data_IF_529417570268
#
_entry.id   IF_529417570268
#
_cell.length_a   1.000
_cell.length_b   1.000
_cell.length_c   1.000
_cell.angle_alpha   90.00
_cell.angle_beta   90.00
_cell.angle_gamma   90.00
#
_symmetry.space_group_name_H-M   'P 1'
#
loop_
_entity.id
_entity.type
_entity.pdbx_description
1 polymer ?
#
# COMPACT_ATOMS: atom_id res chain seq x y z
N UNK A 1 -8.05 72.13 -15.15
CA UNK A 1 -9.08 70.68 -15.56
C UNK A 1 -8.88 69.98 -14.79
N UNK A 2 -9.86 69.12 -13.98
CA UNK A 2 -9.92 68.02 -13.54
C UNK A 2 -8.74 67.15 -12.83
N UNK A 3 -8.89 66.57 -11.23
CA UNK A 3 -9.82 66.28 -10.64
C UNK A 3 -9.66 65.41 -9.45
N UNK A 4 -9.91 65.96 -8.73
CA UNK A 4 -10.83 64.61 -7.31
C UNK A 4 -9.85 64.27 -6.26
N UNK A 5 -9.48 64.48 -5.40
CA UNK A 5 -9.39 64.05 -3.85
C UNK A 5 -10.84 63.64 -3.28
N UNK A 6 -10.41 62.22 -2.88
CA UNK A 6 -11.48 61.55 -1.94
C UNK A 6 -11.48 60.27 -2.24
N UNK A 7 -11.98 59.47 -1.69
CA UNK A 7 -12.23 59.20 -0.66
C UNK A 7 -12.45 57.57 -0.12
N UNK A 8 -11.85 57.32 1.20
CA UNK A 8 -12.10 55.87 2.10
C UNK A 8 -12.07 54.59 0.87
N UNK A 9 -11.23 53.93 1.34
CA UNK A 9 -11.25 52.58 2.42
C UNK A 9 -9.79 52.11 2.91
N UNK A 10 -10.08 52.14 3.60
CA UNK A 10 -10.66 51.07 4.75
C UNK A 10 -8.92 49.43 4.37
N UNK A 11 -8.02 49.84 4.74
CA UNK A 11 -7.61 48.94 5.91
C UNK A 11 -8.17 47.55 6.03
N UNK A 12 -7.13 46.57 6.35
CA UNK A 12 -6.94 45.43 6.86
C UNK A 12 -6.74 44.17 5.27
N UNK A 13 -5.96 43.53 5.54
CA UNK A 13 -5.37 42.65 6.51
C UNK A 13 -4.68 41.52 5.34
N UNK A 14 -3.59 40.92 6.31
CA UNK A 14 -3.39 39.34 6.64
C UNK A 14 -3.96 38.58 5.47
N UNK A 15 -2.90 38.03 4.57
CA UNK A 15 -2.99 36.40 4.64
C UNK A 15 -1.62 35.66 4.30
N UNK A 16 -0.94 35.15 5.21
CA UNK A 16 -0.22 33.95 4.70
C UNK A 16 -0.48 33.27 3.48
N UNK A 17 0.45 33.43 2.46
CA UNK A 17 0.91 32.36 1.54
C UNK A 17 1.82 31.62 1.64
N UNK A 18 1.73 30.75 2.79
CA UNK A 18 2.06 29.70 3.00
C UNK A 18 2.40 28.64 1.95
N UNK A 19 2.85 28.81 0.94
CA UNK A 19 2.46 27.78 -0.28
C UNK A 19 2.66 26.21 0.80
N UNK A 20 1.88 25.72 0.99
CA UNK A 20 1.68 24.56 1.44
C UNK A 20 1.73 23.65 0.31
N UNK A 21 2.93 23.03 0.36
CA UNK A 21 3.13 21.59 -0.45
C UNK A 21 1.87 20.59 -0.33
N UNK A 22 1.39 20.64 -1.47
CA UNK A 22 0.44 19.83 -2.02
C UNK A 22 0.78 18.53 -2.76
N UNK A 23 1.52 18.01 -2.82
CA UNK A 23 2.34 16.93 -3.49
C UNK A 23 1.35 15.69 -3.22
N UNK A 24 0.13 15.66 -2.53
CA UNK A 24 -0.34 14.72 -2.10
C UNK A 24 -1.72 14.31 -3.31
N UNK A 25 -2.11 15.80 -3.50
CA UNK A 25 -3.62 15.99 -4.21
C UNK A 25 -3.44 15.52 -5.49
N UNK A 26 -2.01 16.01 -6.15
CA UNK A 26 -1.85 15.76 -7.45
C UNK A 26 -1.52 14.76 -8.12
N UNK A 27 -0.83 13.37 -6.85
CA UNK A 27 -0.94 12.56 -7.56
C UNK A 27 -2.29 11.14 -7.30
N UNK A 28 -2.96 12.06 -6.44
CA UNK A 28 -4.18 10.92 -6.54
C UNK A 28 -5.42 11.34 -7.76
N UNK A 29 -5.61 12.74 -8.69
CA UNK A 29 -6.21 13.04 -9.55
C UNK A 29 -5.34 12.42 -10.47
N UNK A 30 -3.92 12.82 -10.75
CA UNK A 30 -3.53 11.81 -11.90
C UNK A 30 -3.40 10.27 -11.75
N UNK A 31 -3.89 9.50 -10.92
CA UNK A 31 -4.14 8.00 -10.45
C UNK A 31 -5.25 7.80 -11.14
N UNK A 32 -6.49 8.66 -11.07
CA UNK A 32 -7.51 8.61 -11.01
C UNK A 32 -8.01 8.30 -12.69
N UNK A 33 -7.50 9.20 -13.42
CA UNK A 33 -7.20 9.80 -14.85
C UNK A 33 -6.84 8.63 -15.46
N UNK A 34 -5.74 8.30 -14.85
CA UNK A 34 -5.02 6.99 -15.49
C UNK A 34 -5.57 5.83 -15.43
N UNK A 35 -6.24 5.67 -14.33
CA UNK A 35 -7.09 4.47 -14.44
C UNK A 35 -8.26 4.42 -15.07
N UNK A 36 -9.18 5.16 -15.23
CA UNK A 36 -10.20 5.73 -16.64
C UNK A 36 -9.57 5.42 -17.72
N UNK A 37 -8.49 6.14 -18.38
CA UNK A 37 -7.66 5.69 -19.39
C UNK A 37 -7.81 4.16 -19.43
N UNK A 38 -7.03 3.48 -18.91
CA UNK A 38 -6.48 2.24 -19.22
C UNK A 38 -8.10 1.23 -19.34
N UNK A 39 -8.66 1.60 -17.84
CA UNK A 39 -9.96 0.73 -18.36
C UNK A 39 -10.81 0.82 -19.92
N UNK A 40 -10.96 2.26 -20.22
CA UNK A 40 -11.16 2.38 -21.29
C UNK A 40 -10.21 1.27 -22.64
N UNK A 41 -9.62 1.52 -22.66
CA UNK A 41 -8.91 0.88 -23.04
C UNK A 41 -8.69 -0.80 -23.04
N UNK A 42 -8.96 -1.68 -22.45
CA UNK A 42 -9.28 -2.41 -21.30
C UNK A 42 -10.37 -3.01 -22.59
N UNK A 43 -11.33 -2.10 -22.30
CA UNK A 43 -13.14 -2.43 -23.03
C UNK A 43 -12.86 -2.82 -24.47
N UNK A 44 -12.24 -0.99 -24.96
CA UNK A 44 -12.11 -1.57 -26.70
C UNK A 44 -10.49 -2.90 -27.24
N UNK A 45 -10.13 -3.14 -26.66
CA UNK A 45 -9.21 -4.32 -26.62
C UNK A 45 -10.10 -5.48 -26.12
N UNK A 46 -10.97 -5.60 -25.70
CA UNK A 46 -12.30 -6.70 -25.65
C UNK A 46 -13.24 -6.53 -26.53
N UNK A 47 -13.64 -5.71 -27.34
CA UNK A 47 -14.86 -5.68 -28.20
C UNK A 47 -13.84 -6.02 -29.74
N UNK A 48 -12.43 -5.91 -29.35
CA UNK A 48 -11.31 -6.19 -30.64
C UNK A 48 -11.29 -7.59 -30.68
N UNK A 49 -11.36 -8.32 -29.59
CA UNK A 49 -10.86 -10.11 -29.75
C UNK A 49 -9.28 -9.81 -28.82
N UNK A 50 -8.79 -8.90 -28.82
CA UNK A 50 -6.81 -8.65 -28.78
C UNK A 50 -6.67 -8.96 -27.26
N UNK A 51 -6.76 -10.24 -26.99
CA UNK A 51 -6.26 -11.10 -25.76
C UNK A 51 -5.30 -10.26 -25.01
N UNK A 52 -4.23 -10.59 -26.14
CA UNK A 52 -2.63 -10.15 -26.17
C UNK A 52 -2.61 -8.83 -25.34
N UNK A 53 -3.74 -8.01 -25.88
CA UNK A 53 -3.28 -6.36 -25.49
C UNK A 53 -4.14 -6.41 -24.03
N UNK A 54 -5.33 -7.07 -24.17
CA UNK A 54 -6.34 -7.07 -22.77
C UNK A 54 -5.30 -7.25 -21.67
N UNK A 55 -4.49 -8.53 -21.53
CA UNK A 55 -3.59 -8.72 -20.56
C UNK A 55 -2.55 -7.73 -20.38
N UNK A 56 -1.80 -7.12 -21.16
CA UNK A 56 -0.86 -6.32 -20.82
C UNK A 56 -2.11 -5.25 -20.21
N UNK A 57 -3.03 -4.69 -20.59
CA UNK A 57 -3.50 -3.18 -20.05
C UNK A 57 -3.90 -3.98 -18.43
N UNK A 58 -4.57 -5.03 -18.30
CA UNK A 58 -4.94 -5.46 -17.08
C UNK A 58 -3.75 -5.74 -16.46
N UNK A 59 -2.24 -6.12 -16.70
CA UNK A 59 -1.01 -5.82 -15.62
C UNK A 59 -0.93 -4.29 -15.66
N UNK A 60 -1.28 -3.73 -16.33
CA UNK A 60 -0.50 -2.24 -16.43
C UNK A 60 -1.95 -1.21 -14.98
N UNK A 61 -3.01 -1.88 -15.06
CA UNK A 61 -4.12 -0.83 -14.15
C UNK A 61 -3.94 -2.00 -12.85
N UNK A 62 -3.45 -3.32 -12.81
CA UNK A 62 -2.48 -3.57 -11.26
C UNK A 62 -1.46 -2.90 -10.94
N UNK A 63 -0.51 -2.73 -11.70
CA UNK A 63 0.75 -1.52 -11.04
C UNK A 63 0.55 -0.55 -10.78
N UNK A 64 -0.66 0.16 -12.04
CA UNK A 64 -0.68 1.35 -11.17
C UNK A 64 -1.93 2.04 -10.48
N UNK A 65 -2.52 0.90 -9.84
CA UNK A 65 -3.21 0.30 -8.74
C UNK A 65 -2.16 0.43 -7.47
N UNK A 66 -1.17 0.11 -7.88
CA UNK A 66 -0.33 -0.56 -6.81
C UNK A 66 0.64 0.58 -6.33
N UNK A 67 1.04 1.68 -7.35
CA UNK A 67 1.67 2.94 -6.84
C UNK A 67 0.73 4.02 -6.74
N UNK A 68 -0.43 3.73 -7.17
CA UNK A 68 -1.22 4.87 -6.80
C UNK A 68 -2.27 4.67 -4.94
N UNK A 69 -2.47 3.36 -4.74
CA UNK A 69 -3.16 3.27 -3.89
C UNK A 69 -1.82 3.37 -2.52
N UNK A 70 -0.41 3.17 -2.83
CA UNK A 70 0.20 2.98 -1.90
C UNK A 70 0.09 1.37 -1.11
N UNK A 71 0.20 0.44 -1.76
CA UNK A 71 0.17 -1.34 -1.33
C UNK A 71 -1.14 -0.81 0.09
N UNK A 72 -2.51 -0.56 0.08
CA UNK A 72 -3.18 -0.68 1.26
C UNK A 72 -3.42 -2.03 1.01
N UNK A 73 -3.19 -2.58 2.21
CA UNK A 73 -3.32 -4.12 2.39
C UNK A 73 -4.82 -4.47 2.64
N UNK A 74 -5.23 -5.26 1.89
CA UNK A 74 -6.56 -5.70 1.44
C UNK A 74 -6.99 -6.09 3.16
N UNK A 75 -6.19 -6.41 4.47
CA UNK A 75 -6.60 -6.77 5.42
C UNK A 75 -5.91 -5.43 6.47
N UNK A 76 -6.31 -5.01 7.58
CA UNK A 76 -5.46 -4.23 8.31
C UNK A 76 -4.26 -4.76 9.12
N UNK A 77 -4.65 -6.03 9.75
CA UNK A 77 -3.77 -6.51 10.67
C UNK A 77 -2.67 -7.63 9.27
N UNK A 78 -2.64 -7.47 7.75
CA UNK A 78 -1.67 -7.86 6.80
C UNK A 78 -0.44 -7.91 7.24
N UNK A 79 0.14 -6.93 7.69
CA UNK A 79 1.51 -6.42 8.10
C UNK A 79 2.13 -7.48 9.62
N UNK A 80 0.92 -7.15 10.23
CA UNK A 80 0.95 -8.10 11.24
C UNK A 80 1.05 -9.58 11.39
N UNK A 81 0.80 -9.89 9.85
CA UNK A 81 0.25 -11.64 9.73
C UNK A 81 1.59 -12.44 9.28
N UNK A 82 2.23 -10.99 7.91
CA UNK A 82 3.25 -10.86 7.46
C UNK A 82 4.69 -11.19 8.44
N UNK A 83 4.64 -10.62 9.28
CA UNK A 83 5.62 -10.84 10.36
C UNK A 83 5.26 -12.08 11.38
N UNK A 84 4.50 -12.51 11.34
CA UNK A 84 3.85 -13.57 12.47
C UNK A 84 4.32 -14.76 11.43
N UNK A 85 3.72 -15.08 10.41
CA UNK A 85 4.85 -16.13 9.04
C UNK A 85 5.72 -16.01 9.03
N UNK A 86 6.75 -14.70 8.84
CA UNK A 86 8.24 -15.21 8.56
C UNK A 86 8.52 -15.63 9.92
N UNK A 87 8.31 -15.21 10.91
CA UNK A 87 9.00 -15.50 12.61
C UNK A 87 8.59 -17.11 12.52
N UNK A 88 6.98 -18.01 12.31
CA UNK A 88 6.75 -18.89 12.22
C UNK A 88 7.54 -19.92 11.43
N UNK A 89 7.84 -19.45 10.27
CA UNK A 89 8.78 -20.11 9.18
C UNK A 89 10.06 -20.08 10.09
N UNK A 90 10.78 -18.93 10.63
CA UNK A 90 12.01 -19.36 11.07
C UNK A 90 11.99 -20.10 11.94
N UNK A 91 11.14 -20.65 12.89
CA UNK A 91 11.22 -21.30 14.09
C UNK A 91 10.97 -22.88 13.56
N UNK A 92 10.57 -23.06 12.55
CA UNK A 92 10.24 -24.19 11.75
C UNK A 92 11.87 -24.98 11.01
N UNK A 93 12.19 -23.72 10.62
CA UNK A 93 13.75 -24.10 10.30
C UNK A 93 14.66 -24.12 11.42
N UNK A 94 14.62 -23.37 12.25
CA UNK A 94 15.42 -23.71 14.27
C UNK A 94 14.62 -25.26 14.40
N UNK A 95 13.65 -25.52 14.38
CA UNK A 95 13.30 -27.30 14.49
C UNK A 95 13.86 -27.92 14.13
N UNK A 96 14.02 -28.06 12.56
CA UNK A 96 14.70 -28.76 11.56
C UNK A 96 15.94 -29.03 11.90
N UNK A 97 17.04 -27.52 12.14
CA UNK A 97 18.34 -28.04 12.76
C UNK A 97 18.30 -28.33 13.87
N UNK A 98 17.41 -28.44 15.02
CA UNK A 98 17.60 -29.10 16.31
C UNK A 98 17.20 -30.40 16.04
N UNK A 99 16.60 -30.58 15.52
CA UNK A 99 15.93 -32.21 15.09
C UNK A 99 17.81 -32.96 14.73
N UNK A 100 18.22 -31.94 13.89
CA UNK A 100 19.67 -32.74 12.87
C UNK A 100 20.90 -32.36 14.38
N UNK A 101 20.71 -32.51 15.41
CA UNK A 101 21.37 -32.05 16.86
C UNK A 101 21.20 -33.44 17.67
N UNK A 102 20.10 -34.02 17.31
CA UNK A 102 19.80 -34.90 18.65
C UNK A 102 19.50 -34.67 19.94
N UNK A 103 19.75 -33.20 20.42
CA UNK A 103 19.47 -33.03 21.83
C UNK A 103 18.27 -33.00 22.41
N UNK A 104 17.58 -34.18 22.93
CA UNK A 104 16.30 -33.53 23.35
C UNK A 104 15.81 -32.49 23.85
N UNK A 105 16.95 -31.65 24.80
CA UNK A 105 16.39 -29.76 25.25
C UNK A 105 16.17 -29.32 24.27
N UNK A 106 17.58 -29.22 23.29
CA UNK A 106 17.05 -28.46 22.66
C UNK A 106 15.63 -28.84 21.51
N UNK A 107 15.72 -29.78 20.95
CA UNK A 107 14.54 -30.02 20.22
C UNK A 107 13.18 -29.60 21.01
N UNK A 108 13.11 -29.74 22.51
CA UNK A 108 11.92 -29.74 22.83
C UNK A 108 11.70 -27.97 23.33
N UNK A 109 12.89 -27.36 23.41
CA UNK A 109 12.59 -25.83 23.64
C UNK A 109 12.03 -25.08 22.12
N UNK A 110 13.12 -25.60 21.04
CA UNK A 110 12.70 -25.26 19.55
C UNK A 110 11.27 -25.76 18.99
N UNK A 111 10.76 -26.72 19.36
CA UNK A 111 9.15 -27.07 19.41
C UNK A 111 8.61 -25.85 20.40
N UNK A 112 8.55 -25.51 21.56
CA UNK A 112 8.14 -24.50 22.33
C UNK A 112 7.93 -23.16 21.74
N UNK A 113 8.93 -23.17 21.39
CA UNK A 113 9.14 -21.71 20.46
C UNK A 113 8.46 -21.54 19.11
N UNK A 114 8.33 -22.80 18.42
CA UNK A 114 7.58 -23.06 17.15
C UNK A 114 6.02 -22.77 17.46
N UNK A 115 5.47 -23.50 18.46
CA UNK A 115 4.34 -23.43 18.96
C UNK A 115 3.75 -21.93 18.88
N UNK A 116 3.94 -21.32 20.25
CA UNK A 116 4.56 -19.48 20.62
C UNK A 116 4.32 -18.94 18.97
N UNK A 117 5.41 -19.35 17.83
CA UNK A 117 5.25 -18.36 17.12
C UNK A 117 3.54 -18.33 16.17
N UNK A 118 3.14 -20.11 16.26
CA UNK A 118 1.86 -20.32 15.53
C UNK A 118 0.73 -20.00 16.36
N UNK A 119 0.47 -19.76 17.40
CA UNK A 119 -0.35 -18.47 18.19
C UNK A 119 -0.60 -17.44 17.94
N UNK A 120 1.12 -17.00 17.92
CA UNK A 120 0.47 -15.65 17.25
C UNK A 120 0.38 -15.43 16.00
N UNK A 121 1.07 -16.11 14.89
CA UNK A 121 0.17 -16.12 13.85
C UNK A 121 -1.06 -16.21 13.67
N UNK A 122 -1.81 -17.22 14.42
CA UNK A 122 -3.58 -17.28 14.30
C UNK A 122 -3.98 -15.95 15.38
N UNK A 123 -3.30 -15.74 16.52
CA UNK A 123 -3.57 -14.54 17.07
C UNK A 123 -3.98 -13.58 15.65
N UNK A 124 -2.98 -13.08 15.08
CA UNK A 124 -2.74 -11.98 14.19
C UNK A 124 -3.87 -12.23 13.02
N UNK A 125 -4.38 -13.45 12.70
CA UNK A 125 -5.18 -13.24 11.32
C UNK A 125 -6.87 -13.39 11.82
N UNK A 126 -7.00 -13.13 13.24
CA UNK A 126 -8.27 -12.54 13.90
C UNK A 126 -8.09 -11.00 14.17
#
# INVERSE_FOLDING_TARGET
>A
MAGQHNFLAFMLLCLCGTQLTTVAAETDATCSDQRERISQQIKDARLKGDSSQRALLEAQLQNLTERCQGVVPLQPNHAEIERAMRLATTREAQLREALGTGDPQVIEVSKRRLDQARKQLEAAKH
#
